data_IF_280361087783
#
_entry.id   IF_280361087783
#
_cell.length_a   1.000
_cell.length_b   1.000
_cell.length_c   1.000
_cell.angle_alpha   90.00
_cell.angle_beta   90.00
_cell.angle_gamma   90.00
#
_symmetry.space_group_name_H-M   'P 1'
#
loop_
_entity.id
_entity.type
_entity.pdbx_description
1 polymer ?
#
# COMPACT_ATOMS: atom_id res chain seq x y z
N UNK A 1 -15.60 -27.51 -4.67
CA UNK A 1 -13.94 -26.23 -4.43
C UNK A 1 -13.53 -26.66 -3.46
N UNK A 2 -11.80 -27.00 -3.14
CA UNK A 2 -11.12 -27.22 -2.22
C UNK A 2 -11.11 -26.59 -1.04
N UNK A 3 -11.08 -26.53 0.24
CA UNK A 3 -11.34 -24.93 1.06
C UNK A 3 -9.34 -24.23 0.96
N UNK A 4 -8.62 -25.27 0.25
CA UNK A 4 -7.15 -24.39 0.45
C UNK A 4 -7.76 -23.45 -1.25
N UNK A 5 -8.47 -23.54 -2.16
CA UNK A 5 -8.66 -22.74 -3.04
C UNK A 5 -9.05 -21.54 -2.37
N UNK A 6 -10.61 -21.84 -1.91
CA UNK A 6 -11.29 -20.88 -1.60
C UNK A 6 -10.23 -19.77 -0.84
N UNK A 7 -9.67 -20.23 0.39
CA UNK A 7 -8.95 -19.32 1.32
C UNK A 7 -7.91 -18.96 0.67
N UNK A 8 -6.99 -19.29 -0.31
CA UNK A 8 -6.13 -18.92 -1.11
C UNK A 8 -6.66 -17.49 -1.97
N UNK A 9 -7.75 -17.99 -2.61
CA UNK A 9 -8.41 -16.50 -3.43
C UNK A 9 -8.92 -15.57 -2.76
N UNK A 10 -9.46 -15.80 -1.48
CA UNK A 10 -10.09 -14.66 -0.90
C UNK A 10 -8.35 -13.92 -0.31
N UNK A 11 -7.68 -14.58 0.43
CA UNK A 11 -6.34 -14.47 0.81
C UNK A 11 -5.69 -13.30 -0.32
N UNK A 12 -5.86 -13.93 -1.49
CA UNK A 12 -5.23 -13.26 -2.69
C UNK A 12 -6.39 -11.95 -3.43
N UNK A 13 -7.35 -11.74 -2.87
CA UNK A 13 -8.42 -10.83 -3.73
C UNK A 13 -8.19 -9.79 -1.95
N UNK A 14 -8.01 -9.95 -0.93
CA UNK A 14 -7.62 -9.07 0.22
C UNK A 14 -6.63 -8.33 0.22
N UNK A 15 -6.08 -8.94 -0.52
CA UNK A 15 -4.56 -8.42 -0.47
C UNK A 15 -4.12 -7.59 -1.51
N UNK A 16 -4.27 -7.82 -2.87
CA UNK A 16 -4.68 -7.22 -4.06
C UNK A 16 -5.34 -5.80 -3.49
N UNK A 17 -6.71 -5.91 -3.17
CA UNK A 17 -7.71 -4.96 -2.40
C UNK A 17 -7.09 -4.12 -1.68
N UNK A 18 -6.29 -4.34 -1.02
CA UNK A 18 -5.33 -3.27 0.28
C UNK A 18 -4.36 -2.84 -0.75
N UNK A 19 -3.57 -3.33 -1.45
CA UNK A 19 -2.15 -2.78 -2.23
C UNK A 19 -2.88 -1.75 -3.12
N UNK A 20 -3.91 -1.94 -4.26
CA UNK A 20 -4.73 -0.95 -4.75
C UNK A 20 -5.11 0.53 -4.35
N UNK A 21 -6.00 -0.13 -3.20
CA UNK A 21 -6.93 1.08 -2.92
C UNK A 21 -5.31 1.99 -2.17
N UNK A 22 -4.77 1.62 -1.25
CA UNK A 22 -3.48 2.33 -0.36
C UNK A 22 -2.60 2.55 -1.56
N UNK A 23 -2.46 1.97 -2.48
CA UNK A 23 -1.28 2.67 -3.98
C UNK A 23 -1.95 4.40 -4.33
N UNK A 24 -2.95 3.94 -4.69
CA UNK A 24 -3.71 4.99 -5.16
C UNK A 24 -4.13 5.86 -3.90
N UNK A 25 -4.19 5.70 -2.84
CA UNK A 25 -3.98 6.84 -2.14
C UNK A 25 -2.76 7.22 -1.76
N UNK A 26 -1.15 6.50 -1.59
CA UNK A 26 -0.18 7.18 -1.68
C UNK A 26 0.05 8.04 -2.79
N UNK A 27 -0.81 7.43 -4.35
CA UNK A 27 -0.13 8.33 -5.55
C UNK A 27 -1.44 9.68 -5.41
N UNK A 28 -2.47 9.98 -4.98
CA UNK A 28 -2.62 11.35 -4.70
C UNK A 28 -2.48 12.01 -3.75
N UNK A 29 -1.99 11.26 -2.74
CA UNK A 29 -1.46 12.39 -1.55
C UNK A 29 -0.54 13.00 -1.87
N UNK A 30 0.88 12.05 -2.85
CA UNK A 30 1.68 12.56 -3.21
C UNK A 30 1.39 13.69 -4.40
N UNK A 31 0.55 13.39 -5.32
CA UNK A 31 -0.04 14.69 -6.03
C UNK A 31 -0.44 16.03 -5.50
N UNK A 32 -0.94 15.90 -4.43
CA UNK A 32 -1.48 17.27 -3.63
C UNK A 32 -0.60 17.67 -2.81
N UNK A 33 0.69 17.07 -2.48
CA UNK A 33 1.76 17.79 -1.38
C UNK A 33 2.64 18.14 -2.97
N UNK A 34 2.71 17.63 -4.39
CA UNK A 34 3.46 18.75 -5.21
C UNK A 34 2.90 20.04 -5.18
N UNK A 35 1.52 19.94 -5.23
CA UNK A 35 0.80 21.02 -4.99
C UNK A 35 0.83 22.56 -4.58
N UNK A 36 1.39 22.09 -2.98
CA UNK A 36 1.44 23.02 -2.19
C UNK A 36 2.71 23.62 -2.05
N UNK A 37 3.57 22.44 -2.26
CA UNK A 37 5.25 22.84 -2.21
C UNK A 37 5.86 23.61 -3.05
N UNK A 38 5.16 24.54 -4.47
CA UNK A 38 6.15 25.13 -5.15
C UNK A 38 5.95 26.65 -4.49
N UNK A 39 5.19 26.89 -3.33
CA UNK A 39 5.24 27.94 -2.71
C UNK A 39 6.14 28.15 -1.04
N UNK A 40 6.77 27.27 -1.07
CA UNK A 40 7.94 26.92 0.71
C UNK A 40 8.93 26.17 0.26
N UNK A 41 9.44 26.48 -0.36
CA UNK A 41 11.41 25.83 -0.31
C UNK A 41 11.97 25.97 0.94
N UNK A 42 11.78 26.04 1.55
CA UNK A 42 12.84 25.59 3.00
C UNK A 42 12.51 24.03 3.17
N UNK A 43 13.92 23.44 3.31
CA UNK A 43 14.70 22.33 3.79
C UNK A 43 13.66 21.91 5.38
N UNK A 44 12.89 22.14 5.05
CA UNK A 44 12.44 21.60 6.97
C UNK A 44 12.98 20.31 7.10
N UNK A 45 13.59 19.92 8.24
CA UNK A 45 13.80 18.76 8.35
C UNK A 45 12.80 18.15 9.13
N UNK A 46 12.28 17.27 8.04
CA UNK A 46 10.90 16.15 8.18
C UNK A 46 11.49 15.33 9.48
N UNK A 47 10.49 15.01 10.56
CA UNK A 47 10.70 14.59 11.86
C UNK A 47 10.46 13.30 10.89
N UNK A 48 10.82 12.12 11.68
CA UNK A 48 10.84 10.40 11.48
C UNK A 48 9.45 10.03 11.81
N UNK A 49 8.34 10.46 12.27
CA UNK A 49 6.61 10.52 12.18
C UNK A 49 6.19 11.03 11.14
N UNK A 50 6.69 12.44 10.84
CA UNK A 50 6.15 12.98 9.64
C UNK A 50 6.46 12.09 8.49
N UNK A 51 7.74 11.87 8.49
CA UNK A 51 8.36 10.55 7.45
C UNK A 51 7.11 9.30 7.21
N UNK A 52 6.90 9.08 8.78
CA UNK A 52 6.13 7.46 8.63
C UNK A 52 5.28 7.79 7.96
N UNK A 53 4.62 9.22 8.82
CA UNK A 53 3.23 9.02 8.48
C UNK A 53 2.60 9.40 6.86
N UNK A 54 3.52 10.13 5.82
CA UNK A 54 3.75 10.57 4.71
C UNK A 54 4.10 8.93 4.22
N UNK A 55 4.53 8.03 4.31
CA UNK A 55 4.81 7.23 3.33
C UNK A 55 4.37 5.72 3.67
N UNK A 56 3.31 6.23 4.58
CA UNK A 56 2.03 5.36 5.25
C UNK A 56 1.38 4.23 4.52
N UNK A 57 0.64 5.26 3.93
CA UNK A 57 -0.16 4.36 2.69
C UNK A 57 0.50 3.56 1.60
N UNK A 58 1.54 3.83 1.42
CA UNK A 58 3.06 3.10 0.37
C UNK A 58 3.36 2.09 0.99
N UNK A 59 3.69 2.22 2.49
CA UNK A 59 3.84 0.54 3.32
C UNK A 59 3.11 -0.32 3.34
N UNK A 60 1.75 0.57 3.49
CA UNK A 60 0.19 -0.91 3.42
C UNK A 60 0.31 -1.25 2.36
N UNK A 61 0.12 -0.36 1.25
CA UNK A 61 0.23 -0.89 -0.42
C UNK A 61 0.98 -2.26 -0.24
N UNK A 62 2.63 -2.19 -0.14
CA UNK A 62 3.90 -3.15 -0.14
C UNK A 62 3.16 -4.28 0.70
N UNK A 63 2.53 -4.13 1.87
CA UNK A 63 1.83 -5.24 2.83
C UNK A 63 0.72 -6.22 2.52
N UNK A 64 0.18 -4.92 1.84
CA UNK A 64 -1.18 -5.88 0.80
C UNK A 64 -0.80 -7.04 -0.50
N UNK A 65 0.38 -6.56 -0.92
CA UNK A 65 1.39 -7.40 -2.24
C UNK A 65 1.83 -8.21 -1.86
N UNK A 66 2.43 -8.52 -0.45
CA UNK A 66 3.51 -9.46 0.15
C UNK A 66 1.92 -10.31 0.67
N UNK A 67 0.69 -9.79 1.34
CA UNK A 67 -0.61 -10.70 1.64
C UNK A 67 -0.95 -11.68 -0.05
N UNK A 68 -0.82 -10.71 -0.85
CA UNK A 68 -1.98 -11.33 -1.97
C UNK A 68 -0.49 -12.32 -2.71
N UNK A 69 0.24 -12.35 -2.63
CA UNK A 69 1.87 -13.38 -2.76
C UNK A 69 1.49 -14.28 -1.78
N UNK A 70 1.41 -14.40 -0.90
CA UNK A 70 0.86 -15.53 0.32
C UNK A 70 -0.18 -16.44 -0.09
N UNK A 71 -1.53 -15.33 -0.74
CA UNK A 71 -2.62 -16.19 -1.70
C UNK A 71 -2.16 -17.08 -2.21
N UNK A 72 -1.03 -16.60 -3.43
CA UNK A 72 -1.07 -16.77 -4.73
C UNK A 72 -0.10 -18.53 -4.29
N UNK A 73 0.37 -18.76 -3.09
CA UNK A 73 1.39 -19.92 -2.68
C UNK A 73 0.12 -20.57 -2.17
N UNK A 74 -0.75 -20.27 -1.16
CA UNK A 74 -1.80 -20.94 -1.10
C UNK A 74 -2.58 -21.88 -2.29
N UNK A 75 -2.33 -21.37 -3.40
CA UNK A 75 -3.59 -21.75 -4.24
C UNK A 75 -2.73 -22.54 -4.99
N UNK A 76 -1.28 -22.55 -4.82
CA UNK A 76 0.05 -23.47 -5.78
C UNK A 76 0.05 -24.76 -4.80
N UNK A 77 -0.46 -24.62 -3.87
CA UNK A 77 0.35 -25.92 -2.53
C UNK A 77 -1.29 -26.49 -1.53
#
# INVERSE_FOLDING_TARGET
MDRKIIIGLTVLLIGLAIAIIFAVIAFLSKKSIKKHDDFNTEKKRIGMWDFTKQNLPLFISLFGLIISLTGIVLLIN
#
